data_IF_610345622366
#
_entry.id   IF_610345622366
#
_cell.length_a   1.000
_cell.length_b   1.000
_cell.length_c   1.000
_cell.angle_alpha   90.00
_cell.angle_beta   90.00
_cell.angle_gamma   90.00
#
_symmetry.space_group_name_H-M   'P 1'
#
loop_
_entity.id
_entity.type
_entity.pdbx_description
1 polymer ?
#
# COMPACT_ATOMS: atom_id res chain seq x y z
N UNK A 1 -32.41 19.16 5.75
CA UNK A 1 -32.45 18.11 4.42
C UNK A 1 -31.35 17.25 4.86
N UNK A 2 -32.11 15.49 4.33
CA UNK A 2 -31.02 14.82 4.10
C UNK A 2 -30.12 14.34 3.48
N UNK A 3 -28.67 14.44 3.38
CA UNK A 3 -27.97 14.67 2.15
C UNK A 3 -28.02 13.47 1.85
N UNK A 4 -28.17 13.50 0.39
CA UNK A 4 -28.04 12.24 -0.57
C UNK A 4 -26.89 11.80 -0.15
N UNK A 5 -26.86 10.61 0.01
CA UNK A 5 -25.44 9.18 0.50
C UNK A 5 -25.43 9.24 -1.25
N UNK A 6 -23.43 9.85 -1.34
CA UNK A 6 -23.08 9.48 -2.45
C UNK A 6 -21.93 8.11 -2.50
N UNK A 7 -21.43 7.91 -3.17
CA UNK A 7 -20.05 6.63 -3.40
C UNK A 7 -18.91 7.05 -2.60
N UNK A 8 -18.45 8.88 -2.84
CA UNK A 8 -17.85 9.28 -2.27
C UNK A 8 -17.54 9.31 -0.78
N UNK A 9 -19.14 9.30 -0.45
CA UNK A 9 -18.89 9.45 1.36
C UNK A 9 -18.65 7.76 1.72
N UNK A 10 -19.45 7.19 1.08
CA UNK A 10 -19.14 5.93 1.57
C UNK A 10 -17.74 5.40 1.45
N UNK A 11 -17.05 5.59 0.86
CA UNK A 11 -15.42 5.58 0.70
C UNK A 11 -15.00 6.16 1.74
N UNK A 12 -15.03 7.10 1.78
CA UNK A 12 -13.97 7.75 3.40
C UNK A 12 -14.61 7.39 4.14
N UNK A 13 -15.63 6.96 4.33
CA UNK A 13 -16.74 6.27 5.65
C UNK A 13 -15.40 5.36 5.50
N UNK A 14 -15.67 4.34 5.14
CA UNK A 14 -14.70 3.12 5.09
C UNK A 14 -13.95 2.99 4.78
N UNK A 15 -12.65 4.16 5.22
CA UNK A 15 -11.67 4.12 4.96
C UNK A 15 -11.19 4.54 6.45
N UNK A 16 -11.94 5.36 6.92
CA UNK A 16 -11.80 5.95 8.42
C UNK A 16 -12.56 4.24 9.57
N UNK A 17 -13.25 3.77 9.01
CA UNK A 17 -13.70 2.59 9.66
C UNK A 17 -12.54 1.52 9.92
N UNK A 18 -12.18 1.47 8.49
CA UNK A 18 -11.26 0.34 8.05
C UNK A 18 -9.84 0.38 9.37
N UNK A 19 -9.54 1.21 9.82
CA UNK A 19 -8.34 1.74 10.84
C UNK A 19 -8.74 1.57 12.19
N UNK A 20 -10.25 1.77 12.28
CA UNK A 20 -11.02 1.45 14.21
C UNK A 20 -11.04 -0.41 13.59
N UNK A 21 -11.71 -1.02 12.90
CA UNK A 21 -12.72 -2.05 13.21
C UNK A 21 -11.68 -2.98 12.12
N UNK A 22 -10.41 -2.93 11.02
CA UNK A 22 -9.56 -3.49 9.97
C UNK A 22 -10.51 -4.36 9.31
N UNK A 23 -10.40 -4.82 7.82
CA UNK A 23 -10.52 -5.61 6.76
C UNK A 23 -11.23 -6.67 7.44
N UNK A 24 -11.50 -7.65 8.13
CA UNK A 24 -12.41 -8.44 8.91
C UNK A 24 -13.69 -7.99 9.41
N UNK A 25 -13.44 -7.03 9.99
CA UNK A 25 -14.56 -6.10 10.57
C UNK A 25 -14.94 -5.16 10.24
N UNK A 26 -14.49 -4.54 8.51
CA UNK A 26 -15.45 -3.84 7.76
C UNK A 26 -16.43 -4.50 6.92
N UNK A 27 -17.30 -4.59 7.33
CA UNK A 27 -18.77 -4.48 7.03
C UNK A 27 -19.78 -4.07 5.92
N UNK A 28 -20.30 -3.84 4.89
CA UNK A 28 -21.69 -3.01 4.42
C UNK A 28 -22.72 -2.66 5.60
N UNK A 29 -22.69 -3.27 6.41
CA UNK A 29 -23.39 -3.25 7.68
C UNK A 29 -23.32 -2.20 8.58
N UNK A 30 -22.01 -2.56 8.81
CA UNK A 30 -20.82 -1.59 9.89
C UNK A 30 -20.75 -0.21 9.55
N UNK A 31 -20.69 0.04 7.61
CA UNK A 31 -20.83 1.05 7.62
C UNK A 31 -22.17 2.22 7.20
N UNK A 32 -23.08 1.13 7.26
CA UNK A 32 -24.57 1.91 6.94
C UNK A 32 -24.96 2.39 8.61
N UNK A 33 -24.70 1.31 9.66
CA UNK A 33 -24.69 1.87 11.11
C UNK A 33 -24.20 3.50 11.10
N UNK A 34 -22.92 3.62 10.56
CA UNK A 34 -22.05 4.85 10.93
C UNK A 34 -22.40 6.02 9.68
N UNK A 35 -23.14 5.60 8.74
CA UNK A 35 -24.14 6.65 8.02
C UNK A 35 -25.15 7.22 8.36
N UNK A 36 -25.67 6.34 9.46
CA UNK A 36 -27.32 6.71 9.80
C UNK A 36 -28.03 5.76 8.85
N UNK A 37 -27.60 4.79 7.90
CA UNK A 37 -28.60 4.54 7.11
C UNK A 37 -28.29 3.01 7.05
N UNK A 38 -29.66 2.73 6.02
CA UNK A 38 -29.69 0.90 6.11
C UNK A 38 -29.28 0.21 4.81
N UNK A 39 -28.65 -0.69 5.30
CA UNK A 39 -27.52 -1.72 4.60
C UNK A 39 -27.91 -1.37 3.00
N UNK A 40 -29.37 -1.68 2.28
CA UNK A 40 -29.75 -2.13 1.47
C UNK A 40 -29.69 -0.87 0.49
N UNK A 41 -29.13 0.48 1.04
CA UNK A 41 -28.66 1.96 0.38
C UNK A 41 -27.87 2.11 0.05
N UNK A 42 -26.56 1.03 0.45
CA UNK A 42 -25.40 0.76 0.04
C UNK A 42 -25.41 -0.09 -1.13
N UNK A 43 -26.06 -1.10 -1.55
CA UNK A 43 -26.29 -1.91 -2.48
C UNK A 43 -26.46 -0.88 -3.72
N UNK A 44 -26.92 -0.01 -4.08
CA UNK A 44 -27.24 1.02 -4.85
C UNK A 44 -25.80 1.84 -5.39
N UNK A 45 -24.95 1.58 -4.41
CA UNK A 45 -23.30 2.32 -4.71
C UNK A 45 -22.59 1.48 -5.56
N UNK A 46 -22.47 0.03 -4.91
CA UNK A 46 -21.32 -1.45 -3.92
C UNK A 46 -22.25 -2.15 -4.80
N UNK A 47 -21.68 -3.24 -6.10
CA UNK A 47 -22.50 -4.20 -6.18
C UNK A 47 -22.04 -5.50 -5.15
N UNK A 48 -20.82 -5.06 -4.56
CA UNK A 48 -20.53 -6.31 -3.63
C UNK A 48 -19.26 -5.26 -2.62
N UNK A 49 -18.57 -6.18 -1.58
CA UNK A 49 -17.39 -6.26 -0.87
C UNK A 49 -16.24 -5.36 -1.87
N UNK A 50 -15.97 -6.79 -2.53
CA UNK A 50 -15.05 -5.98 -3.54
C UNK A 50 -15.18 -5.01 -4.87
N UNK A 51 -15.86 -4.47 -5.26
CA UNK A 51 -16.38 -2.83 -5.64
C UNK A 51 -16.20 -1.70 -4.65
N UNK A 52 -16.65 -2.22 -3.13
CA UNK A 52 -16.08 -0.71 -2.52
C UNK A 52 -14.53 -1.04 -2.55
N UNK A 53 -14.23 -1.98 -2.19
CA UNK A 53 -12.35 -2.18 -1.39
C UNK A 53 -11.94 -1.82 -3.32
N UNK A 54 -12.40 -2.04 -3.80
CA UNK A 54 -11.41 -1.55 -5.51
C UNK A 54 -11.66 0.18 -5.60
N UNK A 55 -13.14 0.69 -4.53
CA UNK A 55 -13.13 2.32 -4.76
C UNK A 55 -12.46 2.62 -3.48
N UNK A 56 -12.31 2.41 -2.69
CA UNK A 56 -11.04 2.64 -1.78
C UNK A 56 -9.89 2.34 -2.08
N UNK A 57 -9.44 1.02 -2.55
CA UNK A 57 -8.10 1.75 -2.97
C UNK A 57 -7.39 2.92 -3.83
N UNK A 58 -8.56 2.94 -4.81
CA UNK A 58 -8.46 4.14 -6.03
C UNK A 58 -8.48 5.43 -5.29
N UNK A 59 -8.99 5.38 -4.05
CA UNK A 59 -9.19 6.38 -3.51
C UNK A 59 -7.95 6.91 -2.33
N UNK A 60 -7.31 5.64 -2.44
CA UNK A 60 -5.71 5.74 -1.52
C UNK A 60 -5.02 5.90 -2.25
N UNK A 61 -4.94 5.88 -3.50
CA UNK A 61 -4.05 6.12 -4.76
C UNK A 61 -4.47 7.33 -5.11
N UNK A 62 -5.71 8.73 -5.31
CA UNK A 62 -5.72 9.59 -5.41
C UNK A 62 -5.18 10.13 -4.30
N UNK A 63 -5.50 10.20 -3.26
CA UNK A 63 -4.74 10.77 -1.92
C UNK A 63 -3.32 10.93 -1.63
N UNK A 64 -2.47 9.39 -2.33
CA UNK A 64 -1.48 9.89 -2.43
C UNK A 64 -0.71 10.79 -3.54
N UNK A 65 -1.35 10.67 -4.76
CA UNK A 65 -1.00 11.63 -6.13
C UNK A 65 -1.23 13.37 -5.53
N UNK A 66 -2.34 13.35 -4.55
CA UNK A 66 -2.70 14.35 -4.01
C UNK A 66 -1.69 15.10 -3.30
N UNK A 67 -0.88 14.05 -2.27
CA UNK A 67 -0.15 14.51 -1.98
C UNK A 67 1.71 14.51 -2.31
N UNK A 68 1.65 13.88 -3.36
CA UNK A 68 2.97 13.93 -3.90
C UNK A 68 2.89 15.23 -5.17
N UNK A 69 1.86 15.54 -5.73
CA UNK A 69 1.81 16.51 -6.73
C UNK A 69 2.08 18.15 -5.84
N UNK A 70 1.66 17.90 -4.43
CA UNK A 70 2.02 19.29 -3.64
C UNK A 70 3.71 19.11 -3.07
N UNK A 71 4.40 18.53 -3.42
CA UNK A 71 5.44 18.25 -3.25
C UNK A 71 6.40 19.26 -4.21
N UNK A 72 7.31 20.08 -3.58
CA UNK A 72 8.25 21.08 -4.92
C UNK A 72 9.05 20.29 -5.20
N UNK A 73 9.40 20.09 -6.61
CA UNK A 73 10.17 19.43 -7.97
C UNK A 73 11.34 20.65 -7.73
N UNK A 74 12.10 21.03 -7.00
CA UNK A 74 13.37 21.93 -7.53
C UNK A 74 14.35 21.42 -8.43
N UNK A 75 14.54 19.87 -8.71
CA UNK A 75 15.68 19.75 -9.65
C UNK A 75 14.73 18.64 -10.25
N UNK A 76 15.28 18.07 -11.82
CA UNK A 76 14.87 16.90 -12.16
C UNK A 76 15.62 15.93 -11.29
N UNK A 77 15.35 15.02 -11.02
CA UNK A 77 15.60 13.89 -10.24
C UNK A 77 16.08 13.05 -11.09
N UNK A 78 17.02 12.05 -10.61
CA UNK A 78 17.54 10.75 -11.20
C UNK A 78 16.55 9.96 -11.26
N UNK A 79 16.45 8.84 -11.96
CA UNK A 79 14.95 8.03 -12.47
C UNK A 79 14.72 7.25 -10.86
N UNK A 80 15.96 6.88 -10.80
CA UNK A 80 16.52 6.00 -8.96
C UNK A 80 15.93 6.88 -7.96
N UNK A 81 15.63 8.14 -8.26
CA UNK A 81 15.65 8.93 -6.60
C UNK A 81 13.72 8.78 -7.31
N UNK A 82 13.15 8.74 -8.14
CA UNK A 82 11.46 9.13 -8.36
C UNK A 82 11.35 7.50 -8.54
N UNK A 83 11.76 6.58 -8.74
CA UNK A 83 11.37 5.22 -8.07
C UNK A 83 11.52 4.73 -6.71
N UNK A 84 12.26 4.79 -5.85
CA UNK A 84 12.36 5.35 -4.59
C UNK A 84 11.55 6.34 -4.01
N UNK A 85 11.14 7.41 -4.28
CA UNK A 85 10.15 8.02 -3.59
C UNK A 85 8.80 7.61 -4.03
N UNK A 86 8.63 7.39 -5.05
CA UNK A 86 7.06 6.89 -5.00
C UNK A 86 6.88 5.39 -4.85
N UNK A 87 8.04 4.69 -4.35
CA UNK A 87 7.37 3.71 -3.36
C UNK A 87 7.56 3.66 -2.14
N UNK A 88 8.35 4.88 -1.84
CA UNK A 88 8.27 5.15 -0.23
C UNK A 88 6.94 5.96 0.06
N UNK A 89 6.54 6.44 -1.12
CA UNK A 89 5.10 7.18 -0.96
C UNK A 89 4.04 6.42 -0.56
N UNK A 90 3.86 5.36 -1.37
CA UNK A 90 3.07 4.13 -1.80
C UNK A 90 3.00 3.35 -0.15
N UNK A 91 4.36 3.33 0.59
CA UNK A 91 4.33 2.61 1.72
C UNK A 91 3.66 3.24 2.96
N UNK A 92 3.92 4.69 2.72
CA UNK A 92 3.41 5.55 3.94
C UNK A 92 1.97 5.36 3.69
N UNK A 93 1.75 5.36 2.08
CA UNK A 93 0.01 5.13 1.94
C UNK A 93 -0.67 4.27 2.53
N UNK A 94 -0.15 3.06 2.43
CA UNK A 94 -0.39 1.97 2.87
C UNK A 94 -0.54 1.17 4.63
N UNK A 95 0.44 1.75 4.76
CA UNK A 95 0.67 2.25 6.22
C UNK A 95 -0.11 2.97 7.49
N UNK A 96 -0.47 4.00 6.80
CA UNK A 96 -1.46 5.05 6.96
C UNK A 96 -3.34 4.50 7.37
N UNK A 97 -3.17 2.95 6.58
CA UNK A 97 -4.64 2.43 6.54
C UNK A 97 -4.20 1.52 7.76
N UNK A 98 -4.95 0.85 8.40
CA UNK A 98 -5.01 -0.98 9.14
C UNK A 98 -5.51 -1.74 8.32
N UNK A 99 -4.33 -2.60 7.63
CA UNK A 99 -4.86 -3.70 6.73
C UNK A 99 -4.67 -2.84 5.17
N UNK A 100 -4.08 -2.09 4.95
CA UNK A 100 -4.06 -0.54 3.67
C UNK A 100 -3.36 -1.84 2.30
N UNK A 101 -2.04 -2.70 2.59
CA UNK A 101 -1.71 -2.97 2.03
C UNK A 101 -2.77 -4.27 1.37
N UNK A 102 -3.47 -4.97 2.19
CA UNK A 102 -4.31 -6.29 1.44
C UNK A 102 -5.65 -5.70 1.02
N UNK A 103 -5.91 -4.16 0.85
CA UNK A 103 -7.76 -3.62 0.31
C UNK A 103 -6.42 -3.36 -0.54
N UNK A 104 -4.99 -2.78 -0.96
CA UNK A 104 -4.80 -2.24 -1.78
C UNK A 104 -4.35 -3.16 -3.16
N UNK A 105 -3.62 -4.75 -2.47
CA UNK A 105 -3.47 -5.47 -3.30
C UNK A 105 -4.50 -6.36 -3.86
N UNK A 106 -3.99 -6.43 -5.30
CA UNK A 106 -4.91 -7.42 -6.17
C UNK A 106 -6.55 -6.97 -6.71
N UNK A 107 -6.32 -5.17 -6.04
CA UNK A 107 -7.59 -4.52 -7.01
C UNK A 107 -7.84 -4.01 -8.55
N UNK A 108 -8.93 -3.77 -8.71
CA UNK A 108 -8.97 -2.46 -9.98
C UNK A 108 -9.56 -1.64 -9.82
N UNK A 109 -8.40 -0.91 -9.90
CA UNK A 109 -8.78 0.78 -10.14
C UNK A 109 -10.00 1.17 -10.86
N UNK A 110 -11.20 1.85 -9.85
CA UNK A 110 -12.63 2.04 -10.62
C UNK A 110 -12.70 3.30 -11.75
N UNK A 111 -11.22 3.67 -11.90
CA UNK A 111 -11.55 4.53 -12.92
C UNK A 111 -9.82 5.07 -13.19
N UNK A 112 -9.58 5.72 -14.17
CA UNK A 112 -8.22 6.30 -15.00
C UNK A 112 -7.43 6.92 -13.89
N UNK A 113 -7.95 7.79 -12.82
CA UNK A 113 -6.73 8.80 -12.14
C UNK A 113 -5.55 7.96 -12.02
N UNK A 114 -5.45 6.51 -11.84
CA UNK A 114 -4.06 5.66 -12.01
C UNK A 114 -3.20 6.38 -12.86
N UNK A 115 -3.44 6.47 -14.34
CA UNK A 115 -2.47 6.69 -15.29
C UNK A 115 -1.95 7.69 -15.43
N UNK A 116 -2.49 9.04 -14.80
CA UNK A 116 -1.70 10.15 -15.36
C UNK A 116 -0.21 9.73 -13.65
N UNK A 117 -0.02 9.17 -12.70
CA UNK A 117 0.57 9.49 -11.78
C UNK A 117 1.17 7.82 -12.41
N UNK A 118 1.44 6.63 -13.09
CA UNK A 118 1.98 5.66 -13.77
C UNK A 118 3.04 6.21 -14.62
N UNK A 119 2.27 7.22 -15.70
CA UNK A 119 3.02 7.79 -16.55
C UNK A 119 3.86 8.50 -16.34
N UNK A 120 4.05 9.60 -15.22
CA UNK A 120 4.40 10.53 -14.85
C UNK A 120 5.97 9.30 -14.49
N UNK A 121 5.81 8.19 -13.41
CA UNK A 121 6.87 7.64 -13.13
C UNK A 121 7.76 6.55 -14.50
N UNK A 122 6.72 5.99 -15.40
CA UNK A 122 7.44 5.85 -16.51
C UNK A 122 8.11 6.51 -17.71
N UNK A 123 7.34 7.92 -17.89
CA UNK A 123 8.26 8.77 -18.26
C UNK A 123 9.82 8.73 -17.70
N UNK A 124 9.78 8.80 -16.27
CA UNK A 124 11.50 9.20 -15.95
C UNK A 124 12.01 8.27 -16.20
N UNK A 125 11.49 6.89 -16.74
CA UNK A 125 12.66 5.51 -16.67
C UNK A 125 12.69 5.74 -18.32
N UNK A 126 11.80 6.09 -18.81
CA UNK A 126 12.03 6.50 -20.57
C UNK A 126 12.89 7.47 -21.17
N UNK A 127 12.90 8.24 -20.45
CA UNK A 127 13.83 9.54 -20.35
C UNK A 127 15.31 8.99 -19.69
N UNK A 128 15.44 8.37 -19.43
CA UNK A 128 16.84 7.25 -18.77
C UNK A 128 17.11 6.62 -19.53
N UNK A 129 16.33 6.48 -20.88
CA UNK A 129 17.16 5.46 -21.52
C UNK A 129 16.64 4.31 -21.56
N UNK A 130 15.70 4.09 -20.76
CA UNK A 130 14.89 2.12 -20.84
C UNK A 130 13.70 2.17 -21.96
N UNK A 131 13.42 0.91 -22.75
CA UNK A 131 12.97 0.97 -23.44
C UNK A 131 11.54 0.84 -22.67
N UNK A 132 10.21 1.71 -23.00
CA UNK A 132 8.82 1.27 -22.54
C UNK A 132 8.74 0.27 -21.49
N UNK A 133 8.45 -1.08 -22.42
CA UNK A 133 8.35 -2.51 -21.93
C UNK A 133 9.72 -2.62 -20.68
N UNK A 134 10.89 -2.25 -20.47
CA UNK A 134 11.43 -2.44 -19.50
C UNK A 134 11.31 -1.25 -18.55
N UNK A 135 10.71 -0.05 -18.61
CA UNK A 135 10.43 0.93 -17.59
C UNK A 135 9.38 0.14 -17.11
N UNK A 136 8.53 -0.40 -17.29
CA UNK A 136 6.95 -0.64 -17.15
C UNK A 136 7.22 -2.46 -16.02
N UNK A 137 8.68 -3.14 -16.75
CA UNK A 137 9.03 -4.45 -15.70
C UNK A 137 9.76 -3.76 -14.45
N UNK A 138 10.70 -2.30 -14.60
CA UNK A 138 11.32 -1.78 -13.33
C UNK A 138 10.19 -1.18 -12.28
N UNK A 139 9.29 -0.22 -12.71
CA UNK A 139 8.33 -0.13 -11.89
C UNK A 139 7.33 -1.44 -11.10
N UNK A 140 6.81 -2.19 -11.91
CA UNK A 140 6.29 -3.07 -11.57
C UNK A 140 6.48 -4.45 -10.56
N UNK A 141 8.34 -4.39 -10.67
CA UNK A 141 9.27 -5.18 -9.76
C UNK A 141 9.03 -4.60 -8.63
N UNK A 142 9.53 -3.08 -8.61
CA UNK A 142 9.47 -2.06 -7.33
C UNK A 142 8.35 -2.35 -6.32
N UNK A 143 7.00 -2.40 -7.51
CA UNK A 143 5.63 -2.25 -6.89
C UNK A 143 5.23 -3.73 -6.15
N UNK A 144 5.97 -4.82 -6.69
CA UNK A 144 5.71 -6.04 -5.60
C UNK A 144 6.70 -6.56 -4.89
N UNK A 145 7.89 -5.50 -4.63
CA UNK A 145 8.24 -5.56 -3.24
C UNK A 145 7.34 -4.72 -2.18
N UNK A 146 7.12 -3.45 -2.85
CA UNK A 146 6.64 -2.79 -1.74
C UNK A 146 5.17 -3.10 -0.78
N UNK A 147 4.22 -3.66 -1.90
CA UNK A 147 3.16 -4.34 -1.40
C UNK A 147 3.51 -5.63 -0.61
N UNK A 148 4.11 -6.51 -0.90
CA UNK A 148 4.71 -7.55 0.09
C UNK A 148 5.05 -6.95 1.15
N UNK A 149 6.12 -6.28 0.75
CA UNK A 149 6.97 -5.89 2.41
C UNK A 149 5.98 -5.37 3.05
N UNK A 150 5.07 -4.69 2.71
CA UNK A 150 4.45 -3.60 3.58
C UNK A 150 3.03 -4.43 4.02
N UNK A 151 2.48 -5.68 3.62
CA UNK A 151 1.82 -7.10 4.17
C UNK A 151 2.42 -7.39 5.69
N UNK A 152 3.72 -7.82 5.16
CA UNK A 152 4.10 -8.37 5.94
C UNK A 152 4.90 -7.45 7.53
N UNK A 153 5.28 -6.66 7.24
CA UNK A 153 4.78 -5.43 8.20
C UNK A 153 4.17 -5.13 9.06
N UNK A 154 2.28 -4.65 8.48
CA UNK A 154 1.74 -4.70 9.00
C UNK A 154 0.69 -6.29 9.67
N UNK A 155 1.49 -7.44 8.94
CA UNK A 155 0.64 -8.79 9.73
C UNK A 155 1.70 -8.95 11.50
N UNK A 156 2.90 -8.32 10.69
CA UNK A 156 4.09 -8.48 12.11
C UNK A 156 3.61 -7.57 13.36
N UNK A 157 2.76 -6.21 13.00
CA UNK A 157 2.37 -5.66 14.15
C UNK A 157 1.44 -6.35 15.02
N UNK A 158 0.17 -6.87 14.79
CA UNK A 158 -0.93 -7.31 15.05
C UNK A 158 -1.56 -6.65 15.53
N UNK A 159 -2.91 -6.86 16.26
CA UNK A 159 -4.15 -5.99 16.43
C UNK A 159 -4.50 -6.03 17.77
N UNK A 160 -3.98 -5.56 19.11
CA UNK A 160 -4.34 -6.20 20.16
C UNK A 160 -5.68 -5.77 20.84
N UNK A 161 -6.67 -4.93 20.59
CA UNK A 161 -7.21 -4.71 20.53
C UNK A 161 -8.16 -5.75 19.59
N UNK A 162 -8.36 -6.35 18.72
CA UNK A 162 -8.58 -7.59 18.55
C UNK A 162 -8.65 -8.74 18.88
N UNK A 163 -7.31 -9.01 19.56
CA UNK A 163 -6.88 -9.99 20.33
C UNK A 163 -5.93 -11.08 19.25
N UNK A 164 -5.66 -10.00 18.12
CA UNK A 164 -4.33 -10.67 17.65
C UNK A 164 -3.18 -10.09 17.96
N UNK A 165 -2.19 -10.79 18.58
CA UNK A 165 -1.04 -10.56 19.17
C UNK A 165 -0.18 -10.15 17.83
N UNK A 166 1.17 -9.45 18.07
CA UNK A 166 2.14 -9.25 16.81
C UNK A 166 2.94 -10.18 17.31
N UNK A 167 3.90 -10.05 16.67
CA UNK A 167 5.45 -11.00 16.81
C UNK A 167 5.90 -10.58 18.08
N UNK A 168 6.11 -11.52 18.95
CA UNK A 168 6.92 -11.56 20.10
C UNK A 168 8.59 -12.20 19.73
N UNK A 169 9.41 -11.01 19.47
CA UNK A 169 10.98 -11.73 19.40
C UNK A 169 11.12 -12.33 20.15
N UNK A 170 11.36 -11.99 22.13
CA UNK A 170 11.96 -13.04 23.02
C UNK A 170 10.99 -14.30 23.11
N UNK A 171 9.74 -14.12 22.95
CA UNK A 171 8.99 -15.68 22.38
C UNK A 171 9.66 -16.67 21.26
N UNK A 172 9.95 -15.73 20.44
CA UNK A 172 10.65 -16.52 18.82
C UNK A 172 12.00 -16.33 19.09
N UNK A 173 12.63 -15.87 19.56
CA UNK A 173 14.43 -16.17 20.24
C UNK A 173 13.91 -17.46 20.75
N UNK A 174 13.75 -17.96 22.23
CA UNK A 174 13.50 -19.00 22.77
C UNK A 174 12.90 -20.08 22.02
N UNK A 175 11.71 -20.19 21.27
CA UNK A 175 11.24 -21.05 20.59
C UNK A 175 12.42 -21.56 19.53
N UNK A 176 13.26 -20.51 18.91
CA UNK A 176 14.24 -21.37 17.89
C UNK A 176 15.80 -21.62 18.21
N UNK A 177 15.97 -21.78 19.95
CA UNK A 177 17.29 -21.86 20.40
C UNK A 177 18.34 -22.99 20.23
N UNK A 178 17.55 -23.93 19.34
CA UNK A 178 18.30 -24.83 18.58
C UNK A 178 18.58 -24.34 16.99
N UNK A 179 18.17 -23.09 16.82
CA UNK A 179 18.17 -22.57 15.30
C UNK A 179 19.02 -20.98 15.44
N UNK A 180 20.03 -20.87 15.85
CA UNK A 180 20.87 -19.41 16.22
C UNK A 180 20.78 -18.57 15.35
N UNK A 181 21.30 -18.86 14.10
CA UNK A 181 20.63 -17.46 13.26
C UNK A 181 19.63 -17.52 12.61
N UNK A 182 18.48 -18.35 12.39
CA UNK A 182 17.15 -18.04 12.62
C UNK A 182 16.86 -17.38 13.79
N UNK A 183 17.06 -17.36 15.26
CA UNK A 183 16.96 -16.89 16.32
C UNK A 183 16.96 -15.19 15.98
N UNK A 184 18.56 -15.10 15.52
CA UNK A 184 19.47 -14.03 15.56
C UNK A 184 18.42 -12.62 14.67
N UNK A 185 18.49 -13.36 13.71
CA UNK A 185 17.16 -12.83 12.13
C UNK A 185 16.10 -11.98 12.08
N UNK A 186 15.63 -12.65 13.84
CA UNK A 186 14.04 -11.97 14.19
C UNK A 186 14.07 -9.94 14.32
N UNK A 187 15.07 -9.61 14.75
CA UNK A 187 14.88 -8.27 14.96
C UNK A 187 15.44 -7.34 13.62
N UNK A 188 15.44 -8.06 12.41
CA UNK A 188 15.75 -7.42 11.08
C UNK A 188 14.50 -7.59 10.09
N UNK A 189 14.01 -9.23 10.54
CA UNK A 189 12.85 -9.68 10.12
C UNK A 189 11.51 -8.38 10.32
N UNK A 190 11.20 -8.33 11.67
CA UNK A 190 10.27 -8.03 12.25
C UNK A 190 10.52 -6.71 13.24
N UNK A 191 11.58 -5.99 13.03
CA UNK A 191 11.72 -5.30 14.55
C UNK A 191 11.97 -4.29 13.66
N UNK A 192 12.73 -3.81 12.66
CA UNK A 192 13.25 -2.63 12.08
C UNK A 192 12.92 -2.81 10.44
N UNK A 193 11.46 -2.37 10.50
CA UNK A 193 10.48 -2.32 8.84
C UNK A 193 11.06 -1.37 8.31
N UNK A 194 11.35 0.01 8.69
CA UNK A 194 11.74 1.34 7.98
C UNK A 194 13.25 0.94 7.42
N UNK A 195 14.03 0.28 8.13
CA UNK A 195 15.52 0.10 7.73
C UNK A 195 15.49 -1.36 6.80
N UNK A 196 14.84 -2.30 6.78
CA UNK A 196 14.68 -3.25 6.51
C UNK A 196 14.35 -3.09 4.92
N UNK A 197 12.75 -1.99 4.88
CA UNK A 197 12.47 -1.61 3.41
C UNK A 197 13.33 -0.85 2.65
N UNK A 198 13.92 -0.07 3.38
CA UNK A 198 14.98 1.26 2.67
C UNK A 198 16.38 0.23 1.80
N UNK A 199 16.69 -0.72 2.69
CA UNK A 199 17.93 -1.55 2.41
C UNK A 199 17.22 -2.37 1.19
N UNK A 200 15.91 -3.35 1.52
CA UNK A 200 15.55 -4.03 0.20
C UNK A 200 15.04 -3.06 -1.18
N UNK A 201 14.77 -1.82 -1.07
CA UNK A 201 14.46 -1.05 -1.96
C UNK A 201 15.62 -0.40 -2.70
N UNK A 202 16.34 -0.34 -2.03
CA UNK A 202 17.75 0.24 -2.85
C UNK A 202 18.50 -1.23 -3.66
N UNK A 203 18.47 -2.61 -3.04
CA UNK A 203 18.78 -3.74 -3.75
C UNK A 203 18.27 -4.35 -4.83
N UNK A 204 16.75 -3.56 -4.70
CA UNK A 204 15.79 -4.03 -6.08
C UNK A 204 16.31 -2.76 -7.72
N UNK A 205 16.73 -1.57 -6.53
CA UNK A 205 16.51 -0.52 -7.79
C UNK A 205 18.20 -0.89 -8.30
N UNK A 206 19.08 -1.07 -7.56
CA UNK A 206 20.46 -1.37 -7.49
C UNK A 206 20.34 -2.35 -9.04
N UNK A 207 19.59 -3.80 -8.72
CA UNK A 207 19.80 -4.64 -9.37
C UNK A 207 18.76 -4.56 -10.97
N UNK A 208 18.01 -3.74 -10.81
CA UNK A 208 17.43 -3.19 -12.16
C UNK A 208 18.34 -2.25 -12.93
N UNK A 209 18.91 -1.51 -12.15
CA UNK A 209 20.18 -0.73 -12.84
C UNK A 209 21.32 -1.39 -13.87
N UNK A 210 21.30 -2.62 -12.79
CA UNK A 210 22.10 -3.58 -13.43
C UNK A 210 22.32 -4.59 -14.36
N UNK A 211 20.59 -4.88 -14.50
CA UNK A 211 20.60 -5.91 -15.28
C UNK A 211 19.49 -5.93 -16.37
N UNK A 212 19.13 -4.64 -16.33
CA UNK A 212 17.99 -4.32 -17.60
C UNK A 212 18.44 -3.54 -18.25
N UNK A 213 18.69 -3.45 -19.76
CA UNK A 213 18.79 -2.95 -21.00
C UNK A 213 18.56 -1.55 -21.16
N UNK A 214 19.43 -0.67 -21.01
CA UNK A 214 19.13 0.64 -21.67
C UNK A 214 19.01 0.37 -23.04
N UNK A 215 18.06 1.28 -23.95
CA UNK A 215 18.04 0.98 -25.13
C UNK A 215 18.74 1.68 -25.98
#
# INVERSE_FOLDING_TARGET
MATRLDREQVVDTALGLLNEVGLEGLTLRRIGQELDVRAPALYWHFKDKQDLLDAMATEMLRRMSRAERLREVTEQPAWQDVLAESHRALRRTLLSYRDGAKVYSGTRFTDNSYADTMEGYLASLVEAGFAPRTAARAFYTAYCYTIGYVIEEQSAVGYPDQGVKGIDLMEREQRLHDYPIAAAAGPELFGESEAGFEAGLRAVIAGLEATLPKG
#
